data_IF_663731559895
#
_entry.id   IF_663731559895
#
_cell.length_a   1.000
_cell.length_b   1.000
_cell.length_c   1.000
_cell.angle_alpha   90.00
_cell.angle_beta   90.00
_cell.angle_gamma   90.00
#
_symmetry.space_group_name_H-M   'P 1'
#
loop_
_entity.id
_entity.type
_entity.pdbx_description
1 polymer ?
#
# COMPACT_ATOMS: atom_id res chain seq x y z
N UNK A 1 31.18 12.85 2.99
CA UNK A 1 29.95 13.30 3.24
C UNK A 1 28.49 12.04 4.01
N UNK A 2 27.97 12.52 5.12
CA UNK A 2 27.35 11.93 5.40
C UNK A 2 26.58 10.90 4.63
N UNK A 3 26.78 9.92 4.55
CA UNK A 3 25.62 9.13 3.34
C UNK A 3 24.48 8.97 4.71
N UNK A 4 23.50 9.93 3.60
CA UNK A 4 21.94 9.57 4.03
C UNK A 4 20.66 8.32 3.69
N UNK A 5 20.54 7.74 4.51
CA UNK A 5 19.95 6.60 4.61
C UNK A 5 18.76 6.66 3.60
N UNK A 6 18.69 6.57 2.05
CA UNK A 6 17.72 6.78 1.17
C UNK A 6 16.41 6.11 1.89
N UNK A 7 14.98 6.82 1.65
CA UNK A 7 13.66 6.47 1.22
C UNK A 7 13.53 4.99 0.73
N UNK A 8 12.49 4.36 1.21
CA UNK A 8 12.54 3.19 0.58
C UNK A 8 11.99 3.67 -0.68
N UNK A 9 11.20 4.87 -0.87
CA UNK A 9 10.82 4.73 -2.35
C UNK A 9 12.12 4.59 -3.35
N UNK A 10 12.99 5.79 -2.76
CA UNK A 10 14.54 5.99 -3.89
C UNK A 10 14.79 4.34 -3.61
N UNK A 11 15.30 3.71 -2.51
CA UNK A 11 15.66 2.67 -2.60
C UNK A 11 14.82 1.67 -3.60
N UNK A 12 13.13 1.45 -3.49
CA UNK A 12 12.96 0.64 -4.37
C UNK A 12 13.10 0.89 -6.26
N UNK A 13 13.59 1.53 -6.51
CA UNK A 13 13.72 2.33 -7.93
C UNK A 13 12.95 3.41 -7.79
N UNK A 14 11.97 3.62 -7.18
CA UNK A 14 11.07 4.54 -7.42
C UNK A 14 10.17 4.70 -8.43
N UNK A 15 9.07 5.87 -9.04
CA UNK A 15 7.78 5.18 -9.39
C UNK A 15 7.93 4.70 -10.34
N UNK A 16 8.55 4.64 -11.37
CA UNK A 16 8.64 3.86 -12.67
C UNK A 16 8.43 2.25 -12.08
N UNK A 17 8.97 1.84 -11.13
CA UNK A 17 9.00 0.88 -10.33
C UNK A 17 7.45 0.29 -9.62
N UNK A 18 7.56 1.08 -9.01
CA UNK A 18 5.68 1.51 -8.44
C UNK A 18 4.51 1.15 -9.27
N UNK A 19 4.83 1.97 -10.79
CA UNK A 19 4.01 1.78 -11.74
C UNK A 19 3.86 0.35 -12.18
N UNK A 20 5.04 -0.12 -12.55
CA UNK A 20 5.06 -1.51 -12.88
C UNK A 20 4.64 -2.57 -12.02
N UNK A 21 5.19 -2.81 -10.56
CA UNK A 21 4.51 -3.70 -9.27
C UNK A 21 2.98 -3.82 -9.69
N UNK A 22 2.47 -2.06 -9.54
CA UNK A 22 1.03 -1.81 -9.47
C UNK A 22 0.14 -2.25 -10.83
N UNK A 23 0.73 -2.68 -11.93
CA UNK A 23 0.47 -3.00 -13.24
C UNK A 23 0.13 -4.47 -13.25
N UNK A 24 0.84 -5.01 -12.60
CA UNK A 24 0.95 -6.65 -12.33
C UNK A 24 0.23 -7.25 -11.02
N UNK A 25 0.33 -6.53 -10.36
CA UNK A 25 -0.57 -6.71 -9.19
C UNK A 25 -2.07 -6.69 -9.76
N UNK A 26 -3.00 -5.51 -10.17
CA UNK A 26 -3.81 -5.39 -10.71
C UNK A 26 -4.52 -6.40 -11.97
N UNK A 27 -3.23 -6.72 -12.85
CA UNK A 27 -3.47 -7.88 -13.42
C UNK A 27 -4.01 -8.82 -13.08
N UNK A 28 -3.19 -9.87 -11.99
CA UNK A 28 -3.24 -10.60 -10.90
C UNK A 28 -4.61 -10.82 -10.02
N UNK A 29 -4.90 -9.52 -9.75
CA UNK A 29 -6.69 -9.06 -9.21
C UNK A 29 -7.83 -9.57 -10.12
N UNK A 30 -7.65 -9.27 -11.44
CA UNK A 30 -8.47 -9.42 -12.53
C UNK A 30 -8.92 -10.65 -12.47
N UNK A 31 -8.24 -11.68 -12.78
CA UNK A 31 -7.99 -13.33 -12.61
C UNK A 31 -8.16 -13.95 -11.27
N UNK A 32 -8.13 -13.20 -10.43
CA UNK A 32 -8.10 -13.90 -8.68
C UNK A 32 -9.93 -13.81 -8.26
N UNK A 33 -10.17 -15.28 -8.37
CA UNK A 33 -11.46 -15.62 -7.91
C UNK A 33 -11.84 -14.62 -6.76
N UNK A 34 -11.03 -14.59 -5.64
CA UNK A 34 -11.24 -13.64 -4.26
C UNK A 34 -11.39 -12.19 -4.12
N UNK A 35 -10.62 -11.85 -5.20
CA UNK A 35 -10.57 -10.22 -5.05
C UNK A 35 -11.33 -9.97 -6.40
N UNK A 36 -11.02 -10.45 -7.76
CA UNK A 36 -11.79 -9.89 -8.93
C UNK A 36 -13.10 -9.24 -8.62
N UNK A 37 -14.50 -10.14 -7.73
CA UNK A 37 -15.48 -9.13 -7.74
C UNK A 37 -15.38 -7.98 -6.68
N UNK A 38 -14.42 -7.79 -5.60
CA UNK A 38 -14.36 -6.29 -5.39
C UNK A 38 -14.11 -5.02 -6.01
N UNK A 39 -13.55 -5.77 -7.66
CA UNK A 39 -12.81 -4.57 -8.21
C UNK A 39 -13.37 -4.82 -9.92
N UNK A 40 -15.05 -5.18 -9.91
CA UNK A 40 -15.49 -5.22 -11.22
C UNK A 40 -15.95 -4.03 -11.66
N UNK A 41 -15.83 -2.82 -10.58
CA UNK A 41 -16.19 -1.80 -11.07
C UNK A 41 -15.07 -0.74 -10.97
N UNK A 42 -13.45 -1.18 -10.76
CA UNK A 42 -12.43 -0.24 -10.71
C UNK A 42 -12.07 0.12 -12.43
N UNK A 43 -11.90 1.44 -12.07
CA UNK A 43 -11.44 2.36 -13.39
C UNK A 43 -9.96 1.90 -13.62
N UNK A 44 -9.88 2.34 -15.07
CA UNK A 44 -8.07 2.00 -15.47
C UNK A 44 -7.03 2.54 -14.84
N UNK A 45 -7.58 3.60 -14.49
CA UNK A 45 -6.15 4.61 -13.79
C UNK A 45 -6.13 3.98 -12.63
N UNK A 46 -6.94 3.10 -11.81
CA UNK A 46 -6.89 2.70 -10.55
C UNK A 46 -5.45 2.11 -9.85
N UNK A 47 -4.34 1.56 -10.81
CA UNK A 47 -3.23 1.46 -10.30
C UNK A 47 -2.32 2.55 -10.12
N UNK A 48 -2.24 3.56 -11.54
CA UNK A 48 -1.48 4.32 -11.13
C UNK A 48 -2.03 5.05 -9.97
N UNK A 49 -3.28 5.32 -9.25
CA UNK A 49 -3.57 5.90 -7.99
C UNK A 49 -3.08 5.20 -7.13
N UNK A 50 -2.90 4.06 -6.91
CA UNK A 50 -2.36 3.34 -6.23
C UNK A 50 -1.01 3.29 -5.86
N UNK A 51 -0.28 3.49 -7.03
CA UNK A 51 1.30 3.75 -7.15
C UNK A 51 2.10 5.23 -6.47
N UNK A 52 0.93 6.41 -6.75
CA UNK A 52 1.15 7.53 -6.11
C UNK A 52 0.86 7.96 -4.62
N UNK A 53 -0.12 6.47 -4.41
CA UNK A 53 -0.41 6.49 -2.71
C UNK A 53 0.89 6.13 -1.90
N UNK A 54 1.39 4.76 -3.08
CA UNK A 54 2.35 3.94 -2.28
C UNK A 54 3.85 4.81 -2.21
N UNK A 55 3.64 5.72 -3.50
CA UNK A 55 4.92 6.92 -3.42
C UNK A 55 5.01 7.69 -2.60
N UNK A 56 3.98 8.52 -1.62
CA UNK A 56 3.95 9.18 -1.05
C UNK A 56 4.37 8.78 0.68
N UNK A 57 3.89 7.35 0.86
CA UNK A 57 4.09 6.43 1.93
C UNK A 57 5.10 6.37 2.07
N UNK A 58 5.80 5.71 1.23
CA UNK A 58 7.01 5.09 0.94
C UNK A 58 8.42 6.28 1.20
N UNK A 59 8.03 7.75 1.01
CA UNK A 59 8.88 8.80 1.16
C UNK A 59 9.09 9.37 -0.14
N UNK A 60 8.80 9.31 -1.18
CA UNK A 60 8.63 10.37 -2.44
C UNK A 60 7.44 11.62 -2.41
N UNK A 61 7.15 12.50 -3.52
CA UNK A 61 6.57 13.21 -3.19
C UNK A 61 5.11 13.09 -2.75
N UNK A 62 4.70 14.36 -2.12
CA UNK A 62 3.26 14.13 -1.32
C UNK A 62 2.20 14.60 -2.58
N UNK A 63 2.24 13.76 -4.08
CA UNK A 63 0.91 13.88 -5.20
C UNK A 63 -0.05 13.51 -4.40
N UNK A 64 -0.32 12.29 -3.68
CA UNK A 64 -1.08 11.85 -3.47
C UNK A 64 -2.27 12.98 -2.17
N UNK A 65 -1.81 13.45 -1.57
CA UNK A 65 -2.61 14.38 -1.06
C UNK A 65 -2.97 15.80 -1.69
N UNK A 66 -1.82 16.49 -2.37
CA UNK A 66 -1.80 17.32 -3.31
C UNK A 66 -2.91 16.86 -4.56
N UNK A 67 -3.33 16.22 -4.75
CA UNK A 67 -4.10 16.01 -5.70
C UNK A 67 -5.08 14.39 -5.87
N UNK A 68 -5.23 14.36 -4.68
CA UNK A 68 -6.19 13.28 -4.36
C UNK A 68 -6.85 13.14 -3.12
N UNK A 69 -6.64 14.28 -2.43
CA UNK A 69 -7.12 14.13 -1.08
C UNK A 69 -6.59 13.13 0.17
N UNK A 70 -5.44 13.37 -0.15
CA UNK A 70 -4.68 12.62 0.87
C UNK A 70 -5.32 11.92 1.87
N UNK A 71 -4.84 11.10 2.95
CA UNK A 71 -5.04 9.97 4.08
C UNK A 71 -6.97 10.33 3.66
N UNK A 72 -7.29 11.30 4.41
CA UNK A 72 -9.00 11.38 3.97
C UNK A 72 -9.54 10.71 2.89
N UNK A 73 -9.08 11.36 1.93
CA UNK A 73 -9.75 10.38 0.54
C UNK A 73 -9.68 9.17 0.39
N UNK A 74 -8.04 8.55 1.26
CA UNK A 74 -8.03 7.05 0.47
C UNK A 74 -8.75 6.34 1.94
N UNK A 75 -9.48 6.98 3.07
CA UNK A 75 -10.00 6.26 3.45
C UNK A 75 -11.60 6.35 3.02
N UNK A 76 -11.75 7.33 2.51
CA UNK A 76 -13.21 7.10 1.71
C UNK A 76 -13.46 6.47 0.66
N UNK A 77 -12.12 6.03 -0.16
CA UNK A 77 -12.32 5.08 -0.82
C UNK A 77 -12.37 3.47 -0.76
N UNK A 78 -12.22 3.32 0.66
CA UNK A 78 -12.17 2.22 1.36
C UNK A 78 -13.45 1.90 2.63
N UNK A 79 -14.39 3.23 2.69
CA UNK A 79 -15.48 3.03 3.50
C UNK A 79 -16.72 1.76 3.07
N UNK A 80 -16.70 1.22 3.27
CA UNK A 80 -18.31 0.53 3.11
C UNK A 80 -18.09 -0.54 2.77
N UNK A 81 -16.74 -1.50 2.23
CA UNK A 81 -16.19 -2.41 1.30
C UNK A 81 -16.57 -3.44 1.66
N UNK A 82 -16.88 -3.70 2.94
CA UNK A 82 -16.83 -4.92 3.72
C UNK A 82 -15.66 -5.68 3.58
N UNK A 83 -14.66 -5.37 3.46
CA UNK A 83 -13.42 -5.93 3.11
C UNK A 83 -13.52 -7.21 4.65
N UNK A 84 -13.51 -8.58 3.69
CA UNK A 84 -13.63 -9.84 4.69
C UNK A 84 -11.75 -10.43 4.85
N UNK A 85 -11.91 -10.71 5.78
CA UNK A 85 -9.93 -11.33 6.27
C UNK A 85 -9.68 -11.88 5.87
N UNK A 86 -10.14 -12.67 4.67
CA UNK A 86 -9.45 -13.89 3.52
C UNK A 86 -9.13 -12.83 2.16
N UNK A 87 -10.03 -12.23 1.96
CA UNK A 87 -9.92 -10.73 1.00
C UNK A 87 -8.51 -10.34 1.10
N UNK A 88 -8.35 -9.68 2.42
CA UNK A 88 -7.37 -8.82 2.87
C UNK A 88 -6.23 -9.69 2.90
N UNK A 89 -6.05 -11.10 3.56
CA UNK A 89 -4.80 -12.23 3.09
C UNK A 89 -4.67 -12.45 2.17
N UNK A 90 -5.34 -12.60 0.84
CA UNK A 90 -5.11 -12.98 -0.55
C UNK A 90 -4.84 -11.42 -0.89
N UNK A 91 -5.14 -10.67 -1.10
CA UNK A 91 -4.41 -9.42 -1.35
C UNK A 91 -3.05 -9.29 -0.73
N UNK A 92 -3.03 -9.59 0.22
CA UNK A 92 -1.10 -9.18 1.04
C UNK A 92 -0.65 -10.33 0.37
N UNK A 93 -0.76 -11.58 0.14
CA UNK A 93 -0.74 -12.35 -0.24
C UNK A 93 0.53 -12.27 -1.97
N UNK A 94 -0.48 -12.00 -2.33
CA UNK A 94 -0.68 -11.47 -3.95
C UNK A 94 0.05 -10.17 -4.27
N UNK A 95 0.41 -9.04 -3.10
CA UNK A 95 1.52 -8.36 -3.60
C UNK A 95 2.93 -8.78 -2.97
N UNK A 96 3.06 -9.60 -2.17
CA UNK A 96 4.51 -10.21 -1.93
C UNK A 96 4.58 -10.85 -3.36
N UNK A 97 4.02 -11.73 -3.96
CA UNK A 97 4.01 -12.22 -5.20
C UNK A 97 4.17 -11.06 -6.10
N UNK A 98 3.99 -10.09 -6.24
CA UNK A 98 3.93 -9.33 -7.06
C UNK A 98 5.26 -8.34 -7.37
N UNK A 99 6.16 -8.35 -5.81
CA UNK A 99 7.02 -7.83 -5.29
C UNK A 99 8.30 -8.62 -5.78
N UNK A 100 8.16 -9.74 -5.54
CA UNK A 100 9.39 -10.89 -6.69
C UNK A 100 9.48 -10.97 -7.98
N UNK A 101 8.11 -10.94 -8.37
CA UNK A 101 7.86 -11.15 -10.34
C UNK A 101 8.60 -10.02 -10.44
N UNK A 102 8.31 -8.59 -10.19
CA UNK A 102 8.86 -7.53 -10.83
C UNK A 102 10.38 -6.83 -10.14
N UNK A 103 10.75 -7.83 -9.47
CA UNK A 103 12.40 -8.18 -8.68
C UNK A 103 12.55 -6.38 -8.03
N UNK A 104 11.61 -6.55 -6.98
CA UNK A 104 12.15 -5.30 -5.74
C UNK A 104 13.46 -5.51 -5.12
N UNK A 105 13.92 -5.08 -4.67
CA UNK A 105 15.00 -5.02 -3.71
C UNK A 105 14.69 -6.36 -2.66
N UNK A 106 15.96 -7.31 -3.11
CA UNK A 106 15.46 -8.55 -1.83
C UNK A 106 16.18 -8.47 -0.79
N UNK A 107 16.88 -7.26 -0.53
CA UNK A 107 17.83 -7.69 0.93
C UNK A 107 16.95 -7.56 2.31
N UNK A 108 16.99 -8.25 3.21
CA UNK A 108 15.96 -8.71 4.40
C UNK A 108 15.60 -7.40 5.01
N UNK A 109 16.72 -6.06 5.17
CA UNK A 109 15.96 -4.06 5.37
C UNK A 109 14.54 -3.94 5.01
N UNK A 110 14.82 -3.94 3.41
CA UNK A 110 13.62 -3.44 2.64
C UNK A 110 12.57 -4.47 2.49
N UNK A 111 12.78 -5.70 2.27
CA UNK A 111 11.59 -6.73 2.36
C UNK A 111 11.00 -6.83 4.15
N UNK A 112 11.54 -6.48 4.90
CA UNK A 112 10.89 -6.11 5.98
C UNK A 112 10.03 -5.27 6.39
N UNK A 113 10.83 -3.77 6.15
CA UNK A 113 9.90 -2.61 6.07
C UNK A 113 9.05 -2.57 5.06
N UNK A 114 9.08 -3.33 3.81
CA UNK A 114 7.93 -3.39 2.77
C UNK A 114 6.67 -4.24 3.27
N UNK A 115 7.46 -5.78 3.28
CA UNK A 115 6.25 -6.20 4.28
C UNK A 115 5.16 -6.20 5.35
N UNK A 116 6.20 -5.45 6.16
CA UNK A 116 5.64 -4.24 7.37
C UNK A 116 4.65 -3.43 7.08
N UNK A 117 5.14 -2.17 5.94
CA UNK A 117 3.87 -1.27 5.82
C UNK A 117 2.62 -2.32 5.14
N UNK A 118 3.11 -3.16 4.10
CA UNK A 118 1.78 -3.36 3.45
C UNK A 118 0.78 -4.42 4.39
N UNK A 119 1.34 -5.32 5.31
CA UNK A 119 0.29 -5.68 6.70
C UNK A 119 -0.21 -4.46 7.13
N UNK A 120 0.70 -3.82 7.93
CA UNK A 120 -0.49 -1.88 8.29
C UNK A 120 -1.05 -1.74 7.91
N UNK A 121 -1.01 -1.22 6.46
CA UNK A 121 -1.97 -0.67 5.69
C UNK A 121 -2.96 -1.57 5.14
N UNK A 122 -2.68 -3.00 4.59
CA UNK A 122 -3.90 -3.73 4.68
C UNK A 122 -4.95 -3.68 5.82
N UNK A 123 -4.43 -3.92 7.05
CA UNK A 123 -5.10 -3.88 8.39
C UNK A 123 -6.01 -2.56 8.63
N UNK A 124 -5.60 -1.36 8.08
CA UNK A 124 -5.82 -0.42 8.45
C UNK A 124 -7.78 -0.03 7.40
N UNK A 125 -7.22 -0.71 6.04
CA UNK A 125 -8.21 -0.65 5.26
C UNK A 125 -9.19 -1.19 5.53
N UNK A 126 -8.84 -2.85 6.18
CA UNK A 126 -9.79 -3.62 6.11
C UNK A 126 -10.99 -2.82 7.47
N UNK A 127 -9.92 -2.30 8.29
CA UNK A 127 -10.56 -1.63 9.60
C UNK A 127 -11.76 -0.90 8.99
N UNK A 128 -11.16 0.32 8.47
CA UNK A 128 -12.21 1.28 7.90
C UNK A 128 -13.27 1.39 7.17
N UNK A 129 -12.90 0.04 6.25
CA UNK A 129 -14.08 -0.77 5.48
C UNK A 129 -15.39 -1.13 6.05
N UNK A 130 -15.46 -1.63 7.36
CA UNK A 130 -16.58 -1.85 7.99
C UNK A 130 -17.85 -1.07 8.53
N UNK A 131 -19.01 -1.42 7.49
CA UNK A 131 -20.09 -0.58 7.68
C UNK A 131 -20.29 0.42 9.21
N UNK A 132 -19.91 0.21 10.00
CA UNK A 132 -19.96 0.63 11.33
C UNK A 132 -18.51 1.52 12.28
N UNK A 133 -17.73 1.46 10.92
CA UNK A 133 -16.22 1.59 11.20
C UNK A 133 -16.10 3.06 11.38
N UNK A 134 -15.90 3.39 12.96
CA UNK A 134 -15.18 4.91 13.33
C UNK A 134 -14.32 5.67 12.71
N UNK A 135 -14.58 7.25 12.67
CA UNK A 135 -13.54 7.76 11.79
C UNK A 135 -12.16 8.02 12.69
N UNK A 136 -11.02 7.52 11.44
CA UNK A 136 -9.95 7.62 11.99
C UNK A 136 -9.57 9.06 12.24
N UNK A 137 -8.79 9.11 13.68
CA UNK A 137 -8.16 10.72 14.23
C UNK A 137 -7.22 11.09 13.09
N UNK A 138 -6.71 10.09 12.71
CA UNK A 138 -5.45 10.78 11.26
C UNK A 138 -5.86 11.39 10.79
N UNK A 139 -5.06 12.39 10.06
CA UNK A 139 -5.21 13.75 9.58
C UNK A 139 -4.63 13.41 8.34
N UNK A 140 -3.54 12.99 8.22
CA UNK A 140 -1.89 12.85 7.29
C UNK A 140 -1.64 11.42 7.01
N UNK A 141 -0.96 11.45 5.76
CA UNK A 141 -0.47 10.51 5.13
C UNK A 141 0.48 9.97 6.27
N UNK A 142 0.93 8.27 6.96
CA UNK A 142 1.53 8.42 7.35
C UNK A 142 2.83 7.44 6.46
N UNK A 143 4.16 8.45 6.35
CA UNK A 143 5.15 7.90 6.08
C UNK A 143 6.28 7.00 6.58
N UNK A 144 5.99 5.63 6.01
CA UNK A 144 6.78 4.67 6.08
C UNK A 144 8.17 4.58 6.00
N UNK A 145 9.23 4.20 6.98
CA UNK A 145 10.45 4.08 6.53
C UNK A 145 11.42 2.62 7.04
N UNK A 146 12.63 2.33 7.20
CA UNK A 146 13.29 1.68 7.52
C UNK A 146 13.09 0.96 9.05
N UNK A 147 13.00 1.80 10.07
CA UNK A 147 12.87 0.96 11.15
C UNK A 147 11.31 1.27 12.39
N UNK A 148 10.79 1.23 11.37
CA UNK A 148 8.70 1.43 11.95
C UNK A 148 8.52 0.74 13.11
N UNK A 149 9.47 -0.26 13.31
CA UNK A 149 9.20 -1.57 14.82
C UNK A 149 10.07 -1.09 15.94
N UNK A 150 9.15 -0.48 16.79
CA UNK A 150 9.24 -1.08 18.51
C UNK A 150 8.26 -1.69 18.76
N UNK A 151 8.21 -3.02 19.13
CA UNK A 151 7.85 -3.36 20.27
C UNK A 151 8.41 -3.81 21.51
N UNK A 152 7.87 -2.96 22.72
CA UNK A 152 8.85 -2.86 23.79
C UNK A 152 8.87 -2.27 24.99
N UNK A 153 7.49 -1.87 25.68
CA UNK A 153 7.82 -1.52 27.28
C UNK A 153 6.32 -3.02 27.50
N UNK A 154 6.90 -3.66 28.56
CA UNK A 154 6.23 -4.79 28.88
C UNK A 154 4.59 -4.78 29.07
#
# INVERSE_FOLDING_TARGET
>A
MSEQTPTLFEWMGGREVLLKLMTVFYAKIEKDELLAPMFVHMHADHPEHVAIWLEEVLGGEANYTAHRGGFKGMVAKHRGRAIQPEQRKRWVDLMMECADEVNLPADPEFRSAFAGYIEFGSRRAQANSQPKAERSKRETVKLWGWGEAPPGTP
#
